data_IF_223388233626
#
_entry.id   IF_223388233626
#
_cell.length_a   1.000
_cell.length_b   1.000
_cell.length_c   1.000
_cell.angle_alpha   90.00
_cell.angle_beta   90.00
_cell.angle_gamma   90.00
#
_symmetry.space_group_name_H-M   'P 1'
#
loop_
_entity.id
_entity.type
_entity.pdbx_description
1 polymer ?
#
# COMPACT_ATOMS: atom_id res chain seq x y z
N UNK A 1 12.61 15.98 11.69
CA UNK A 1 11.92 17.46 11.71
C UNK A 1 13.07 17.66 13.55
N UNK A 2 13.66 18.99 13.84
CA UNK A 2 13.75 19.50 15.13
C UNK A 2 12.87 19.75 16.13
N UNK A 3 11.39 19.89 15.49
CA UNK A 3 10.85 20.42 16.17
C UNK A 3 10.54 19.64 17.51
N UNK A 4 10.09 18.46 17.43
CA UNK A 4 9.72 17.30 18.36
C UNK A 4 10.76 17.48 19.49
N UNK A 5 12.13 17.72 18.95
CA UNK A 5 13.57 17.58 20.09
C UNK A 5 13.53 18.99 20.64
N UNK A 6 12.92 20.33 20.35
CA UNK A 6 12.69 21.51 20.42
C UNK A 6 11.75 21.36 21.56
N UNK A 7 10.50 21.25 21.59
CA UNK A 7 9.51 20.92 22.31
C UNK A 7 9.76 20.07 23.50
N UNK A 8 10.64 19.17 23.64
CA UNK A 8 10.96 17.79 24.63
C UNK A 8 12.01 18.94 25.61
N UNK A 9 13.05 19.59 24.90
CA UNK A 9 14.11 20.11 25.98
C UNK A 9 13.39 21.83 26.48
N UNK A 10 12.89 22.50 25.65
CA UNK A 10 11.59 23.59 26.27
C UNK A 10 10.98 23.14 27.27
N UNK A 11 10.10 21.90 27.31
CA UNK A 11 9.90 21.60 28.70
C UNK A 11 9.91 20.45 29.75
N UNK A 12 11.53 20.68 29.29
CA UNK A 12 12.42 20.00 30.53
C UNK A 12 12.82 21.30 31.53
N UNK A 13 13.45 22.20 30.33
CA UNK A 13 13.97 24.10 31.04
C UNK A 13 13.02 24.35 31.85
N UNK A 14 11.62 24.27 31.55
CA UNK A 14 10.76 25.02 31.73
C UNK A 14 9.51 23.98 32.99
N UNK A 15 10.17 23.02 33.46
CA UNK A 15 9.62 22.02 34.01
C UNK A 15 7.65 21.59 33.76
N UNK A 16 7.93 21.92 32.17
CA UNK A 16 6.46 21.39 31.98
C UNK A 16 6.01 19.74 31.15
N UNK A 17 5.32 19.47 31.36
CA UNK A 17 4.60 18.49 30.41
C UNK A 17 4.74 18.80 28.64
N UNK A 18 5.85 17.92 28.28
CA UNK A 18 5.72 18.11 26.71
C UNK A 18 4.54 17.58 26.21
N UNK A 19 3.79 18.38 25.52
CA UNK A 19 2.71 17.82 24.57
C UNK A 19 3.52 17.79 22.68
N UNK A 20 4.03 16.96 22.70
CA UNK A 20 4.15 16.79 20.98
C UNK A 20 2.81 15.82 20.34
N UNK A 21 2.43 16.95 19.31
CA UNK A 21 1.24 16.31 18.45
C UNK A 21 1.23 16.86 17.19
N UNK A 22 0.81 15.95 15.87
CA UNK A 22 0.67 16.38 14.57
C UNK A 22 -0.95 16.74 14.33
N UNK A 23 -0.80 17.32 13.58
CA UNK A 23 -2.48 17.67 13.04
C UNK A 23 -2.97 16.50 12.70
N UNK A 24 -2.43 15.11 12.05
CA UNK A 24 -2.50 14.03 11.73
C UNK A 24 -3.20 13.22 12.81
N UNK A 25 -2.78 13.24 14.62
CA UNK A 25 -2.35 12.46 15.98
C UNK A 25 -3.70 13.16 16.21
N UNK A 26 -4.15 14.69 16.43
CA UNK A 26 -5.53 14.94 16.90
C UNK A 26 -6.42 14.44 16.47
N UNK A 27 -6.86 13.66 15.26
CA UNK A 27 -7.77 13.23 14.47
C UNK A 27 -8.23 12.09 13.66
N UNK A 28 -7.16 11.34 14.33
CA UNK A 28 -7.08 10.11 13.99
C UNK A 28 -7.15 9.73 12.21
N UNK A 29 -6.64 10.69 11.51
CA UNK A 29 -6.68 10.93 10.10
C UNK A 29 -5.41 9.87 9.50
N UNK A 30 -5.60 9.28 8.30
CA UNK A 30 -4.72 8.57 7.44
C UNK A 30 -3.59 9.43 7.51
N UNK A 31 -2.19 9.29 7.60
CA UNK A 31 -1.05 9.39 7.44
C UNK A 31 -0.02 8.74 6.67
N UNK A 32 0.12 9.07 5.59
CA UNK A 32 1.00 8.19 4.78
C UNK A 32 1.93 7.57 5.15
N UNK A 33 3.05 8.23 5.73
CA UNK A 33 4.16 7.95 6.32
C UNK A 33 3.90 6.88 7.78
N UNK A 34 3.19 7.28 8.51
CA UNK A 34 2.76 6.61 9.48
C UNK A 34 2.10 4.98 9.34
N UNK A 35 1.56 5.53 8.27
CA UNK A 35 0.97 4.09 7.75
C UNK A 35 1.63 3.18 7.15
N UNK A 36 2.89 4.19 6.46
CA UNK A 36 3.67 3.17 5.95
C UNK A 36 4.56 2.35 6.57
N UNK A 37 5.45 3.22 7.49
CA UNK A 37 5.96 2.84 8.31
C UNK A 37 5.19 1.88 9.62
N UNK A 38 4.45 1.28 9.89
CA UNK A 38 3.40 0.77 10.70
C UNK A 38 3.58 -0.63 9.88
N UNK A 39 3.70 -0.37 9.03
CA UNK A 39 3.89 -1.49 7.87
C UNK A 39 4.26 -2.51 7.01
N UNK A 40 5.60 -1.63 7.50
CA UNK A 40 7.17 -1.98 6.84
C UNK A 40 7.07 -1.77 5.07
N UNK A 41 6.27 -0.89 4.78
CA UNK A 41 6.21 0.25 3.23
C UNK A 41 7.15 0.70 2.96
N UNK A 42 7.43 0.89 1.66
CA UNK A 42 8.29 1.73 1.00
C UNK A 42 7.41 3.16 0.76
N UNK A 43 7.28 4.13 0.14
CA UNK A 43 6.45 5.48 0.12
C UNK A 43 7.33 5.91 -1.47
N UNK A 44 6.17 5.76 -2.88
CA UNK A 44 6.79 6.38 -3.88
C UNK A 44 5.99 6.99 -4.29
N UNK A 45 6.25 8.47 -4.85
CA UNK A 45 5.42 9.81 -5.09
C UNK A 45 5.33 10.55 -4.23
N UNK A 46 6.08 11.25 -3.57
CA UNK A 46 6.08 11.94 -2.11
C UNK A 46 4.98 13.42 -2.70
N UNK A 47 5.23 13.65 -4.17
CA UNK A 47 4.45 14.72 -4.45
C UNK A 47 2.78 14.46 -3.92
N UNK A 48 2.36 13.54 -4.23
CA UNK A 48 0.80 12.91 -4.15
C UNK A 48 0.87 12.49 -2.36
N UNK A 49 1.82 12.13 -2.15
CA UNK A 49 1.13 11.85 -0.36
C UNK A 49 1.22 13.28 0.21
N UNK A 50 1.86 14.32 -0.46
CA UNK A 50 1.70 15.57 0.53
C UNK A 50 0.32 16.46 -0.24
N UNK A 51 -0.26 15.55 -1.51
CA UNK A 51 -1.65 16.46 -1.52
C UNK A 51 -1.97 14.86 -1.52
N UNK A 52 -2.30 14.27 -1.02
CA UNK A 52 -3.41 13.19 0.07
C UNK A 52 -3.59 13.83 1.02
N UNK A 53 -2.32 13.90 2.00
CA UNK A 53 -2.50 14.64 3.35
C UNK A 53 -2.89 16.03 3.80
N UNK A 54 -2.80 16.92 2.52
CA UNK A 54 -3.04 18.38 2.09
C UNK A 54 -4.85 18.20 2.01
N UNK A 55 -5.16 17.26 1.36
CA UNK A 55 -6.70 16.96 0.74
C UNK A 55 -6.99 16.67 2.25
N UNK A 56 -6.99 15.24 2.93
CA UNK A 56 -7.68 14.92 4.28
C UNK A 56 -7.47 15.81 5.35
N UNK A 57 -6.44 17.18 5.45
CA UNK A 57 -6.30 18.26 5.94
C UNK A 57 -7.86 19.24 5.91
N UNK A 58 -7.77 19.06 4.64
CA UNK A 58 -9.37 20.23 4.12
C UNK A 58 -10.57 19.56 4.18
N UNK A 59 -10.18 18.02 5.00
CA UNK A 59 -11.53 17.55 5.57
C UNK A 59 -12.34 16.79 3.78
N UNK A 60 -11.34 16.94 2.99
CA UNK A 60 -11.84 16.25 0.91
C UNK A 60 -12.05 14.85 1.55
N UNK A 61 -12.76 13.99 0.84
CA UNK A 61 -12.21 12.53 0.56
C UNK A 61 -11.26 12.26 -0.25
N UNK A 62 -10.82 11.46 -0.17
CA UNK A 62 -9.06 10.53 -0.81
C UNK A 62 -9.66 8.84 -0.76
N UNK A 63 -8.95 8.79 -2.31
CA UNK A 63 -9.16 7.34 -2.71
C UNK A 63 -8.11 6.69 -1.66
N UNK A 64 -8.48 5.13 -1.70
CA UNK A 64 -7.79 4.30 -1.00
C UNK A 64 -7.54 2.85 -1.93
N UNK A 65 -6.72 2.45 -2.70
CA UNK A 65 -7.03 1.24 -3.21
C UNK A 65 -6.06 0.02 -2.54
N UNK A 66 -5.85 -0.59 -2.66
CA UNK A 66 -5.01 -2.14 -2.28
C UNK A 66 -5.64 -3.02 -3.09
N UNK A 67 -4.28 -3.90 -3.43
CA UNK A 67 -3.99 -4.86 -3.87
C UNK A 67 -4.17 -5.92 -3.27
N UNK A 68 -4.00 -5.80 -1.69
CA UNK A 68 -4.01 -7.36 -0.82
C UNK A 68 -5.23 -6.90 0.01
N UNK A 69 -5.17 -7.86 1.03
CA UNK A 69 -6.48 -8.03 2.37
C UNK A 69 -6.38 -6.19 3.14
N UNK A 70 -7.04 -5.79 2.86
CA UNK A 70 -7.59 -4.97 3.84
C UNK A 70 -7.73 -4.86 5.39
N UNK A 71 -7.20 -5.67 6.63
CA UNK A 71 -8.25 -5.66 7.53
C UNK A 71 -8.33 -4.69 8.84
N UNK A 72 -9.33 -4.80 9.00
CA UNK A 72 -10.39 -3.35 9.41
C UNK A 72 -10.86 -2.47 8.88
N UNK A 73 -11.18 -1.27 9.68
CA UNK A 73 -11.89 -0.15 9.33
C UNK A 73 -10.66 0.79 8.73
N UNK A 74 -11.06 1.27 7.52
CA UNK A 74 -10.28 2.80 6.73
C UNK A 74 -10.39 3.80 7.92
N UNK A 75 -9.42 4.47 7.88
CA UNK A 75 -9.13 5.94 8.79
C UNK A 75 -10.74 6.68 8.28
N UNK A 76 -11.04 7.26 8.88
CA UNK A 76 -11.76 9.07 8.70
C UNK A 76 -11.48 9.56 7.07
N UNK A 77 -12.36 9.90 6.20
CA UNK A 77 -11.68 10.53 5.18
C UNK A 77 -11.03 9.58 3.74
N UNK A 78 -10.88 8.08 3.80
CA UNK A 78 -10.45 7.34 3.41
C UNK A 78 -11.85 6.50 2.46
N UNK A 79 -11.81 6.67 1.43
CA UNK A 79 -12.81 6.19 0.41
C UNK A 79 -11.99 4.74 -0.13
N UNK A 80 -12.42 3.20 0.22
CA UNK A 80 -12.29 2.21 -0.70
C UNK A 80 -12.64 2.24 -2.02
N UNK A 81 -11.80 2.11 -2.93
CA UNK A 81 -11.67 2.23 -4.72
C UNK A 81 -11.06 0.92 -5.28
N UNK A 82 -11.61 0.56 -6.58
CA UNK A 82 -11.19 -0.54 -7.40
C UNK A 82 -9.90 -0.05 -7.98
N UNK A 83 -9.55 -0.73 -8.73
CA UNK A 83 -8.15 -0.66 -9.39
C UNK A 83 -8.44 0.54 -10.22
N UNK A 84 -9.44 0.79 -10.80
CA UNK A 84 -9.79 1.98 -11.63
C UNK A 84 -9.61 3.31 -10.87
N UNK A 85 -9.95 3.20 -9.83
CA UNK A 85 -10.30 4.55 -8.95
C UNK A 85 -11.27 4.63 -8.97
N UNK A 86 -12.47 3.54 -8.64
CA UNK A 86 -13.92 3.99 -8.40
C UNK A 86 -13.92 3.28 -6.78
N UNK A 87 -15.12 4.50 -6.51
CA UNK A 87 -15.64 4.15 -5.31
C UNK A 87 -16.37 2.49 -5.15
N UNK A 88 -15.89 2.07 -3.88
CA UNK A 88 -16.31 0.56 -3.79
C UNK A 88 -17.28 0.35 -2.82
N UNK A 89 -18.78 0.25 -3.04
CA UNK A 89 -19.43 -0.02 -1.51
C UNK A 89 -19.08 -1.10 -0.65
N UNK A 90 -18.55 -0.73 0.31
CA UNK A 90 -18.31 -1.80 1.87
C UNK A 90 -19.84 -2.27 2.22
N UNK A 91 -20.00 -3.43 2.34
CA UNK A 91 -20.85 -4.28 2.32
C UNK A 91 -21.16 -4.64 3.71
N UNK A 92 -20.88 -3.38 4.82
CA UNK A 92 -20.80 -3.40 6.03
C UNK A 92 -22.55 -4.17 6.46
N UNK A 93 -22.75 -5.25 6.42
CA UNK A 93 -23.94 -5.46 7.20
C UNK A 93 -24.52 -7.06 6.96
N UNK A 94 -24.06 -7.79 5.72
CA UNK A 94 -24.46 -9.02 5.65
C UNK A 94 -24.06 -9.98 7.24
N UNK A 95 -24.57 -10.05 7.88
CA UNK A 95 -24.28 -11.41 8.48
C UNK A 95 -24.02 -12.70 7.67
N UNK A 96 -23.32 -13.26 7.78
CA UNK A 96 -23.51 -14.83 7.33
C UNK A 96 -24.71 -15.48 8.04
N UNK A 97 -25.74 -15.80 6.83
CA UNK A 97 -26.21 -17.00 7.10
C UNK A 97 -26.24 -17.44 5.70
N UNK A 98 -25.73 -19.20 6.14
CA UNK A 98 -25.12 -19.98 5.20
C UNK A 98 -26.51 -20.70 4.30
N UNK A 99 -27.00 -20.33 3.60
CA UNK A 99 -27.44 -20.98 2.15
C UNK A 99 -27.64 -21.04 0.74
N UNK A 100 -26.46 -21.43 0.35
CA UNK A 100 -25.96 -21.39 -1.29
C UNK A 100 -27.13 -21.62 -2.10
N UNK A 101 -28.44 -20.62 -2.67
CA UNK A 101 -28.90 -21.83 -3.41
C UNK A 101 -28.05 -21.20 -5.18
N UNK A 102 -28.15 -21.58 -6.14
CA UNK A 102 -27.87 -21.72 -7.23
C UNK A 102 -28.15 -20.21 -8.16
N UNK A 103 -29.52 -20.05 -7.85
CA UNK A 103 -30.04 -18.86 -8.35
C UNK A 103 -29.53 -17.37 -7.70
N UNK A 104 -29.30 -17.49 -6.92
CA UNK A 104 -28.44 -15.93 -6.58
C UNK A 104 -27.39 -15.43 -6.97
N UNK A 105 -26.55 -16.48 -7.99
CA UNK A 105 -25.73 -16.02 -8.73
C UNK A 105 -25.45 -14.85 -9.96
N UNK A 106 -27.14 -15.32 -10.13
CA UNK A 106 -27.65 -14.51 -11.60
C UNK A 106 -28.13 -13.30 -11.56
N UNK A 107 -28.57 -13.19 -10.11
CA UNK A 107 -29.09 -11.44 -9.80
C UNK A 107 -28.00 -10.64 -9.82
N UNK A 108 -27.18 -11.43 -9.00
CA UNK A 108 -25.48 -9.78 -8.67
C UNK A 108 -25.23 -9.66 -9.89
N UNK A 109 -25.20 -10.19 -11.10
CA UNK A 109 -24.64 -9.79 -12.38
C UNK A 109 -25.73 -8.85 -12.98
N UNK A 110 -26.86 -8.69 -13.17
CA UNK A 110 -28.05 -8.15 -13.68
C UNK A 110 -28.23 -6.36 -13.07
N UNK A 111 -28.01 -6.72 -11.23
CA UNK A 111 -27.91 -5.53 -10.29
C UNK A 111 -26.43 -4.37 -10.46
N UNK A 112 -25.69 -4.90 -10.58
CA UNK A 112 -24.45 -4.05 -11.13
C UNK A 112 -24.72 -2.93 -11.46
N UNK A 113 -25.12 -3.34 -12.85
CA UNK A 113 -25.62 -2.45 -13.26
C UNK A 113 -26.36 -1.16 -13.07
N UNK A 114 -27.57 -1.08 -12.12
CA UNK A 114 -28.53 -0.23 -11.82
C UNK A 114 -28.13 0.32 -10.47
N UNK A 115 -26.73 -0.09 -9.67
CA UNK A 115 -26.73 0.39 -8.50
C UNK A 115 -25.97 1.36 -8.58
N UNK A 116 -25.49 2.05 -9.54
CA UNK A 116 -24.30 3.22 -9.78
C UNK A 116 -25.41 4.60 -9.52
N UNK A 117 -26.37 3.93 -8.52
CA UNK A 117 -27.03 5.80 -8.03
C UNK A 117 -26.06 6.70 -6.86
N UNK A 118 -25.49 7.62 -7.82
CA UNK A 118 -25.67 8.66 -6.92
C UNK A 118 -24.82 8.72 -6.02
N UNK A 119 -23.51 8.20 -5.66
CA UNK A 119 -22.20 9.80 -5.02
C UNK A 119 -22.16 10.87 -6.02
N UNK A 120 -22.23 11.21 -5.06
CA UNK A 120 -22.47 12.85 -5.86
C UNK A 120 -20.82 12.92 -6.86
N UNK A 121 -21.07 13.54 -7.98
CA UNK A 121 -19.97 13.28 -8.84
C UNK A 121 -18.78 13.94 -8.66
N UNK A 122 -18.16 14.03 -7.17
CA UNK A 122 -17.00 14.14 -7.01
C UNK A 122 -16.12 13.11 -7.06
N UNK A 123 -15.50 13.57 -8.62
CA UNK A 123 -13.82 12.97 -9.23
C UNK A 123 -13.03 12.52 -8.15
N UNK A 124 -12.59 11.48 -7.47
CA UNK A 124 -11.23 11.30 -6.54
C UNK A 124 -9.89 11.69 -7.17
N UNK A 125 -9.51 12.90 -7.13
CA UNK A 125 -8.30 13.39 -7.81
C UNK A 125 -7.11 13.03 -7.36
N UNK A 126 -7.05 12.23 -5.67
CA UNK A 126 -6.04 12.31 -5.64
C UNK A 126 -6.16 10.89 -4.36
N UNK A 127 -5.11 10.04 -4.30
CA UNK A 127 -5.32 8.54 -3.43
C UNK A 127 -4.10 7.70 -3.29
N UNK A 128 -4.12 6.99 -2.21
CA UNK A 128 -3.18 5.88 -1.55
C UNK A 128 -3.55 4.89 -2.40
N UNK A 129 -2.21 4.03 -3.53
CA UNK A 129 -2.45 2.31 -3.78
C UNK A 129 -1.38 1.87 -2.73
N UNK A 130 -1.69 0.74 -2.02
CA UNK A 130 -1.05 -0.65 -1.71
C UNK A 130 -1.11 -1.66 -2.74
N UNK A 131 0.15 -1.14 -3.31
CA UNK A 131 0.69 -2.35 -4.44
C UNK A 131 1.95 -2.75 -4.83
N UNK A 132 2.36 -3.69 -5.87
CA UNK A 132 3.70 -4.37 -5.87
C UNK A 132 3.89 -3.69 -7.21
N UNK A 133 2.90 -3.14 -8.27
CA UNK A 133 3.03 -2.76 -9.45
C UNK A 133 3.11 -1.50 -10.08
N UNK A 134 4.67 -0.47 -10.31
CA UNK A 134 4.56 0.40 -10.79
C UNK A 134 3.38 0.69 -11.86
N UNK A 135 2.62 0.32 -12.55
CA UNK A 135 1.57 0.66 -13.14
C UNK A 135 0.13 1.09 -12.28
N UNK A 136 0.35 0.65 -11.18
CA UNK A 136 -0.65 1.15 -10.76
C UNK A 136 -0.98 2.68 -10.31
N UNK A 137 -1.35 3.06 -11.02
CA UNK A 137 -2.08 4.61 -11.28
C UNK A 137 -3.60 5.03 -10.68
N UNK A 138 -4.71 4.22 -10.00
CA UNK A 138 -5.95 4.84 -9.71
C UNK A 138 -6.83 6.21 -9.79
N UNK A 139 -5.72 6.96 -9.39
CA UNK A 139 -6.19 8.32 -9.23
C UNK A 139 -4.83 9.12 -9.75
N UNK A 140 -5.58 10.40 -10.55
CA UNK A 140 -4.64 11.21 -10.94
C UNK A 140 -3.25 11.77 -10.56
N UNK A 141 -3.76 11.57 -9.10
CA UNK A 141 -2.31 11.99 -8.27
C UNK A 141 -2.35 10.37 -7.05
N UNK A 142 -1.67 9.33 -8.09
CA UNK A 142 -1.67 8.45 -6.90
C UNK A 142 -0.13 8.31 -6.03
N UNK A 143 -0.55 8.16 -4.85
CA UNK A 143 1.15 7.52 -4.02
C UNK A 143 0.99 6.19 -3.47
N UNK A 144 1.99 5.57 -4.14
CA UNK A 144 2.30 4.14 -4.02
C UNK A 144 2.89 3.80 -2.80
N UNK A 145 2.08 3.13 -1.78
CA UNK A 145 2.70 2.52 -0.57
C UNK A 145 3.15 0.78 -0.63
N UNK A 146 4.04 0.70 -1.06
CA UNK A 146 5.31 -1.16 -1.43
C UNK A 146 5.07 -1.73 -0.81
N UNK A 147 4.51 -2.36 -0.52
CA UNK A 147 4.95 -3.60 1.06
C UNK A 147 6.40 -4.50 0.43
N UNK A 148 6.96 -4.59 1.26
CA UNK A 148 8.16 -6.12 0.80
C UNK A 148 7.63 -7.24 1.11
N UNK A 149 7.07 -7.77 0.64
CA UNK A 149 6.59 -9.23 0.31
C UNK A 149 6.70 -9.86 -0.70
N UNK A 150 7.52 -9.86 -1.59
CA UNK A 150 7.81 -10.60 -2.38
C UNK A 150 9.08 -10.94 -2.34
N UNK A 151 8.99 -12.71 -2.70
CA UNK A 151 10.43 -13.46 -2.86
C UNK A 151 10.79 -14.07 -4.18
N UNK A 152 12.01 -13.40 -4.69
CA UNK A 152 12.86 -13.80 -5.68
C UNK A 152 13.00 -15.46 -5.72
N UNK A 153 12.63 -16.31 -6.42
CA UNK A 153 12.71 -17.57 -6.56
C UNK A 153 13.91 -17.46 -7.56
N UNK A 154 15.12 -18.23 -7.47
CA UNK A 154 16.48 -18.26 -7.55
C UNK A 154 16.44 -19.69 -8.13
N UNK A 155 17.15 -20.20 -9.40
CA UNK A 155 17.69 -21.65 -10.09
C UNK A 155 18.73 -21.41 -10.89
N UNK A 156 19.60 -22.01 -10.79
CA UNK A 156 21.25 -22.03 -11.93
C UNK A 156 21.47 -23.26 -12.02
N UNK A 157 22.20 -23.61 -13.26
CA UNK A 157 23.49 -24.90 -13.32
C UNK A 157 24.05 -24.87 -12.30
N UNK A 158 25.10 -25.90 -11.70
CA UNK A 158 25.83 -26.01 -10.54
C UNK A 158 27.50 -25.42 -11.47
N UNK A 159 27.70 -24.81 -10.38
CA UNK A 159 29.00 -24.03 -10.50
C UNK A 159 28.71 -22.37 -11.43
N UNK A 160 27.64 -22.24 -11.16
CA UNK A 160 27.20 -20.64 -11.90
C UNK A 160 27.77 -19.73 -11.23
N UNK A 161 28.34 -18.43 -12.17
CA UNK A 161 29.14 -17.54 -10.91
C UNK A 161 27.98 -16.72 -10.60
N UNK A 162 28.78 -15.87 -9.21
CA UNK A 162 27.76 -14.96 -9.20
C UNK A 162 26.86 -14.05 -9.90
N UNK A 163 27.69 -13.53 -10.99
CA UNK A 163 27.71 -12.40 -12.07
C UNK A 163 26.78 -12.83 -12.68
N UNK A 164 26.65 -13.63 -13.49
CA UNK A 164 25.69 -14.02 -14.32
C UNK A 164 24.51 -14.48 -13.54
N UNK A 165 24.26 -14.69 -12.47
CA UNK A 165 22.97 -15.12 -11.16
C UNK A 165 22.53 -13.80 -11.15
N UNK A 166 23.51 -12.19 -10.73
CA UNK A 166 22.94 -11.42 -10.53
C UNK A 166 22.32 -10.54 -11.97
N UNK A 167 23.09 -10.67 -12.66
CA UNK A 167 22.75 -10.25 -13.85
C UNK A 167 21.62 -10.74 -14.38
N UNK A 168 21.04 -11.93 -14.13
CA UNK A 168 20.12 -12.52 -14.98
C UNK A 168 18.61 -12.27 -13.51
N UNK A 169 18.91 -11.57 -11.68
CA UNK A 169 18.15 -11.14 -11.61
C UNK A 169 17.64 -9.83 -11.63
N UNK A 170 18.79 -8.84 -11.85
CA UNK A 170 18.63 -7.60 -12.95
C UNK A 170 17.79 -7.66 -13.63
N UNK A 171 17.80 -8.61 -15.02
CA UNK A 171 16.84 -8.29 -15.87
C UNK A 171 15.70 -8.61 -15.71
N UNK A 172 15.45 -9.32 -14.46
CA UNK A 172 13.77 -9.32 -14.57
C UNK A 172 13.44 -8.06 -13.52
N UNK A 173 14.42 -7.74 -12.23
CA UNK A 173 13.75 -6.47 -12.07
C UNK A 173 14.05 -5.06 -12.61
N UNK A 174 14.60 -5.02 -14.30
CA UNK A 174 14.61 -4.24 -14.93
C UNK A 174 13.53 -3.87 -16.04
N UNK A 175 12.61 -5.25 -15.68
CA UNK A 175 11.10 -5.17 -16.80
C UNK A 175 10.41 -4.13 -16.09
N UNK A 176 10.66 -3.70 -14.82
CA UNK A 176 9.80 -2.46 -14.44
C UNK A 176 8.35 -2.61 -14.38
N UNK A 177 7.81 -3.85 -14.06
CA UNK A 177 6.31 -4.45 -13.97
C UNK A 177 6.39 -4.12 -12.44
N UNK A 178 7.57 -4.72 -11.40
CA UNK A 178 7.30 -4.48 -10.02
C UNK A 178 8.00 -3.82 -9.63
N UNK A 179 8.39 -2.60 -8.25
CA UNK A 179 8.62 -2.17 -7.81
C UNK A 179 9.94 -3.36 -7.23
N UNK A 180 11.45 -2.70 -6.92
CA UNK A 180 12.65 -3.02 -6.97
C UNK A 180 12.39 -3.36 -5.15
N UNK A 181 11.62 -2.59 -4.22
CA UNK A 181 11.36 -2.34 -3.14
C UNK A 181 10.37 -3.60 -2.12
N UNK A 182 9.75 -4.11 -3.21
CA UNK A 182 8.54 -5.06 -3.08
C UNK A 182 9.65 -6.48 -2.98
N UNK A 183 10.36 -6.67 -3.30
CA UNK A 183 11.73 -7.71 -3.03
C UNK A 183 12.34 -7.67 -1.61
N UNK A 184 11.97 -8.52 -0.82
CA UNK A 184 12.39 -8.49 0.59
C UNK A 184 13.59 -9.94 0.63
N UNK A 185 13.49 -11.27 0.01
CA UNK A 185 13.68 -11.87 -0.08
C UNK A 185 13.87 -12.55 -1.02
N UNK A 186 15.35 -14.02 -1.02
CA UNK A 186 15.61 -14.69 -2.18
C UNK A 186 15.75 -16.52 -1.67
N UNK A 187 14.94 -16.72 -3.03
CA UNK A 187 15.03 -17.94 -2.24
C UNK A 187 15.14 -19.19 -3.52
N UNK A 188 15.32 -20.41 -2.84
CA UNK A 188 15.79 -21.36 -3.76
C UNK A 188 15.72 -22.40 -3.47
N UNK A 189 15.60 -23.81 -4.15
CA UNK A 189 16.04 -25.42 -3.68
C UNK A 189 16.41 -25.71 -2.78
N UNK A 190 16.38 -26.57 -1.42
CA UNK A 190 17.67 -26.82 -0.66
C UNK A 190 18.79 -27.82 -1.48
N UNK A 191 18.80 -28.27 -2.79
CA UNK A 191 19.67 -28.74 -3.38
C UNK A 191 20.43 -27.62 -3.99
N UNK A 192 20.35 -26.37 -3.64
CA UNK A 192 21.46 -24.98 -4.31
C UNK A 192 22.03 -24.28 -2.76
N UNK A 193 21.57 -24.89 -1.70
CA UNK A 193 22.23 -23.73 -0.59
C UNK A 193 23.42 -23.82 -0.29
N UNK A 194 24.51 -24.96 -1.30
CA UNK A 194 26.04 -25.00 -1.31
C UNK A 194 26.52 -24.02 -2.30
N UNK A 195 25.67 -23.52 -3.52
CA UNK A 195 25.84 -22.89 -4.24
C UNK A 195 26.38 -21.51 -4.10
N UNK A 196 27.78 -20.84 -4.09
CA UNK A 196 28.35 -19.64 -4.00
C UNK A 196 27.74 -18.79 -4.55
N UNK A 197 27.58 -19.21 -5.88
CA UNK A 197 26.96 -17.79 -6.64
C UNK A 197 25.51 -17.13 -5.98
N UNK A 198 24.79 -18.36 -5.43
CA UNK A 198 23.27 -18.15 -5.02
C UNK A 198 23.57 -17.07 -3.46
N UNK A 199 24.42 -17.81 -2.62
CA UNK A 199 24.92 -17.26 -1.02
C UNK A 199 25.33 -15.67 -1.42
N UNK A 200 26.09 -15.55 -2.50
CA UNK A 200 26.44 -14.09 -2.40
C UNK A 200 25.96 -13.21 -3.02
N UNK A 201 24.66 -13.80 -3.28
CA UNK A 201 23.55 -12.50 -3.40
C UNK A 201 22.38 -12.40 -2.52
N UNK A 202 22.37 -13.40 -1.29
CA UNK A 202 21.79 -13.37 -0.15
C UNK A 202 22.64 -12.33 0.71
#
# INVERSE_FOLDING_TARGET
GGANELALKTAEILNAVPVVTTATDLHHRFAVDVFAKKNDCSIFNMKAAKEVSAALLAGKKVGFYSEFPVDGRLPEGLIMCDERGIPVRNMEGMQSDTTESPESKKMISENAESIVGKLDGSEIDCGAAVTIHTSCQPFASTTQIVPGNLTLGMGCRKGKDAEGIAEAAQKVLDTGEFFKEAFEQIASIDLKKEEQGIKTLS
#
